data_IF_607975582983
#
_entry.id   IF_607975582983
#
_cell.length_a   1.000
_cell.length_b   1.000
_cell.length_c   1.000
_cell.angle_alpha   90.00
_cell.angle_beta   90.00
_cell.angle_gamma   90.00
#
_symmetry.space_group_name_H-M   'P 1'
#
loop_
_entity.id
_entity.type
_entity.pdbx_description
1 polymer ?
#
# COMPACT_ATOMS: atom_id res chain seq x y z
N UNK A 1 21.54 -12.11 -3.98
CA UNK A 1 20.23 -11.86 -3.56
C UNK A 1 20.24 -13.00 -2.27
N UNK A 2 20.31 -13.24 -1.45
CA UNK A 2 19.86 -13.87 -0.01
C UNK A 2 18.97 -13.78 0.74
N UNK A 3 18.08 -15.36 0.72
CA UNK A 3 16.40 -14.99 0.77
C UNK A 3 16.48 -16.14 1.64
N UNK A 4 16.36 -15.84 3.24
CA UNK A 4 16.03 -16.50 4.10
C UNK A 4 14.42 -16.61 4.45
N UNK A 5 13.81 -17.65 4.11
CA UNK A 5 12.76 -18.12 4.09
C UNK A 5 11.93 -17.66 5.57
N UNK A 6 12.50 -18.45 6.71
CA UNK A 6 11.98 -18.20 7.74
C UNK A 6 12.70 -18.21 9.14
N UNK A 7 12.83 -17.30 9.73
CA UNK A 7 13.54 -16.73 10.69
C UNK A 7 12.53 -16.94 12.52
N UNK A 8 12.90 -17.83 13.54
CA UNK A 8 12.08 -18.25 14.51
C UNK A 8 12.99 -17.25 15.43
N UNK A 9 13.63 -16.62 15.51
CA UNK A 9 14.44 -16.00 16.23
C UNK A 9 14.00 -14.72 16.59
N UNK A 10 13.46 -14.34 18.19
CA UNK A 10 12.92 -12.64 18.42
C UNK A 10 13.61 -11.53 17.61
N UNK A 11 15.00 -11.88 17.74
CA UNK A 11 16.16 -10.94 17.74
C UNK A 11 16.70 -10.82 16.57
N UNK A 12 15.62 -10.83 15.48
CA UNK A 12 16.55 -10.79 13.81
C UNK A 12 17.33 -9.48 13.71
N UNK A 13 16.76 -8.54 14.34
CA UNK A 13 17.18 -7.40 13.94
C UNK A 13 18.48 -7.00 14.47
N UNK A 14 18.86 -7.79 15.33
CA UNK A 14 20.29 -7.75 16.31
C UNK A 14 21.26 -8.83 15.54
N UNK A 15 20.62 -9.60 14.85
CA UNK A 15 21.68 -10.41 13.46
C UNK A 15 21.79 -9.85 12.18
N UNK A 16 21.09 -9.25 11.83
CA UNK A 16 20.51 -7.70 10.58
C UNK A 16 21.66 -6.99 11.19
N UNK A 17 21.96 -6.06 12.17
CA UNK A 17 22.93 -5.25 12.75
C UNK A 17 24.47 -6.09 12.49
N UNK A 18 24.57 -7.08 13.09
CA UNK A 18 25.97 -7.41 13.33
C UNK A 18 26.17 -8.23 12.06
N UNK A 19 25.59 -8.71 10.83
CA UNK A 19 26.06 -9.45 10.08
C UNK A 19 26.59 -8.41 8.80
N UNK A 20 25.98 -7.27 8.92
CA UNK A 20 25.48 -6.28 7.91
C UNK A 20 26.25 -4.89 8.23
N UNK A 21 26.52 -4.44 9.74
CA UNK A 21 27.12 -3.13 9.82
C UNK A 21 28.52 -3.74 10.21
N UNK A 22 28.93 -4.86 11.00
CA UNK A 22 29.65 -4.98 12.01
C UNK A 22 30.88 -6.43 10.85
N UNK A 23 29.92 -7.35 9.92
CA UNK A 23 30.77 -8.24 8.99
C UNK A 23 31.14 -9.29 10.13
N UNK A 24 31.16 -10.55 8.90
CA UNK A 24 31.47 -12.03 9.93
C UNK A 24 32.30 -11.76 10.65
N UNK A 25 32.27 -12.17 11.67
CA UNK A 25 33.16 -12.88 12.61
C UNK A 25 33.65 -13.94 12.78
N UNK A 26 34.92 -14.55 13.71
CA UNK A 26 35.62 -15.78 13.59
C UNK A 26 35.66 -16.86 12.76
N UNK A 27 35.96 -16.28 11.52
CA UNK A 27 36.79 -16.54 10.23
C UNK A 27 37.94 -17.35 10.21
N UNK A 28 38.60 -18.26 9.84
CA UNK A 28 39.63 -19.25 10.08
C UNK A 28 40.99 -18.50 9.55
N UNK A 29 40.62 -17.23 8.80
CA UNK A 29 41.76 -16.48 8.13
C UNK A 29 41.29 -14.82 8.86
N UNK A 30 40.18 -14.45 8.75
CA UNK A 30 39.97 -13.24 9.60
C UNK A 30 39.42 -13.02 10.80
N UNK A 31 40.04 -12.07 11.61
CA UNK A 31 39.04 -11.81 12.98
C UNK A 31 37.30 -11.37 12.32
N UNK A 32 37.33 -10.17 11.04
CA UNK A 32 36.02 -9.79 11.04
C UNK A 32 36.49 -9.95 9.67
N UNK A 33 35.25 -10.00 8.47
CA UNK A 33 35.12 -9.89 7.36
C UNK A 33 33.73 -9.05 6.94
N UNK A 34 34.12 -7.87 6.73
CA UNK A 34 32.41 -6.66 5.76
C UNK A 34 32.42 -7.62 4.33
N UNK A 35 30.63 -7.55 4.40
CA UNK A 35 30.07 -7.77 3.07
C UNK A 35 29.96 -6.29 2.38
N UNK A 36 30.79 -6.16 1.84
CA UNK A 36 30.71 -5.12 0.71
C UNK A 36 29.48 -5.42 -0.56
N UNK A 37 29.09 -6.16 -1.48
CA UNK A 37 28.46 -6.50 -2.18
C UNK A 37 27.02 -7.25 -1.86
N UNK A 38 26.92 -6.86 -0.88
CA UNK A 38 25.30 -7.24 -0.63
C UNK A 38 23.88 -6.29 -1.28
N UNK A 39 23.60 -6.73 -1.99
CA UNK A 39 22.15 -5.93 -2.70
C UNK A 39 21.07 -5.61 -2.48
N UNK A 40 20.87 -6.15 -1.09
CA UNK A 40 19.49 -6.32 -0.28
C UNK A 40 19.00 -7.45 0.37
N UNK A 41 18.49 -7.15 1.55
CA UNK A 41 18.56 -8.38 2.35
C UNK A 41 16.73 -8.29 2.45
N UNK A 42 16.54 -9.40 2.62
CA UNK A 42 15.08 -9.60 2.79
C UNK A 42 14.90 -10.61 3.89
N UNK A 43 13.89 -10.55 4.54
CA UNK A 43 13.46 -11.43 5.94
C UNK A 43 12.31 -11.22 5.94
N UNK A 44 11.66 -12.64 6.70
CA UNK A 44 10.24 -12.61 7.04
C UNK A 44 10.30 -13.25 8.39
N UNK A 45 10.06 -12.68 9.66
CA UNK A 45 9.70 -13.02 11.09
C UNK A 45 8.02 -13.04 11.42
N UNK A 46 8.03 -14.01 12.43
CA UNK A 46 7.02 -14.00 13.00
C UNK A 46 6.57 -13.08 14.03
N UNK A 47 5.81 -12.24 13.68
CA UNK A 47 4.74 -10.89 14.54
C UNK A 47 5.46 -9.34 13.81
N UNK A 48 6.02 -9.65 12.91
CA UNK A 48 6.45 -8.07 12.35
C UNK A 48 5.44 -7.56 11.03
N UNK A 49 4.33 -8.17 10.96
CA UNK A 49 3.17 -7.93 9.80
C UNK A 49 2.45 -7.05 10.42
N UNK A 50 3.17 -5.90 10.93
CA UNK A 50 2.07 -4.49 10.74
C UNK A 50 1.91 -3.67 9.95
N UNK A 51 2.91 -3.52 9.06
CA UNK A 51 2.23 -2.91 7.48
C UNK A 51 1.67 -3.32 7.13
N UNK A 52 1.72 -4.65 6.56
CA UNK A 52 1.05 -5.49 5.45
C UNK A 52 -0.59 -5.47 6.09
N UNK A 53 -1.10 -5.32 7.55
CA UNK A 53 -1.93 -5.28 7.87
C UNK A 53 -2.59 -4.36 7.76
N UNK A 54 -1.80 -3.12 7.70
CA UNK A 54 -2.89 -1.75 7.54
C UNK A 54 -3.09 -1.49 5.99
N UNK A 55 -2.08 -1.82 5.46
CA UNK A 55 -2.36 -2.02 3.74
C UNK A 55 -3.56 -2.66 3.53
N UNK A 56 -3.46 -3.87 3.61
CA UNK A 56 -5.05 -5.05 3.52
C UNK A 56 -6.51 -4.08 3.78
N UNK A 57 -6.48 -3.52 4.98
CA UNK A 57 -7.69 -2.90 5.32
C UNK A 57 -7.56 -1.79 5.00
N UNK A 58 -6.67 -0.75 4.36
CA UNK A 58 -7.32 0.41 3.79
C UNK A 58 -7.71 -0.37 1.91
N UNK A 59 -6.71 -0.85 1.23
CA UNK A 59 -7.36 -2.05 0.19
C UNK A 59 -9.05 -2.17 0.17
N UNK A 60 -8.82 -3.09 1.48
CA UNK A 60 -10.12 -4.03 1.38
C UNK A 60 -11.35 -2.74 1.93
N UNK A 61 -11.21 -2.09 2.93
CA UNK A 61 -12.04 -0.72 2.98
C UNK A 61 -12.26 -0.49 1.85
N UNK A 62 -11.15 0.15 0.99
CA UNK A 62 -11.76 0.89 -0.57
C UNK A 62 -12.69 0.07 -1.52
N UNK A 63 -12.08 -1.18 -1.64
CA UNK A 63 -13.02 -2.49 -2.15
C UNK A 63 -14.06 -2.36 -2.20
N UNK A 64 -14.57 -2.71 -0.85
CA UNK A 64 -15.80 -2.72 -0.16
C UNK A 64 -16.84 -1.10 -0.52
N UNK A 65 -15.95 -0.27 -0.70
CA UNK A 65 -16.71 1.20 -0.39
C UNK A 65 -17.37 1.16 -2.20
N UNK A 66 -16.39 0.99 -2.60
CA UNK A 66 -16.65 0.64 -4.83
C UNK A 66 -17.73 -0.30 -4.66
N UNK A 67 -17.22 -1.39 -4.52
CA UNK A 67 -18.68 -2.24 -4.31
C UNK A 67 -19.66 -2.52 -4.12
N UNK A 68 -20.08 -1.57 -2.75
CA UNK A 68 -21.17 -1.18 -1.90
C UNK A 68 -21.97 0.22 -3.34
N UNK A 69 -21.34 0.79 -3.68
CA UNK A 69 -21.87 2.21 -4.91
C UNK A 69 -21.59 0.82 -5.99
N UNK A 70 -21.04 0.01 -6.53
CA UNK A 70 -21.16 -0.14 -7.98
C UNK A 70 -22.51 -1.15 -8.17
N UNK A 71 -22.72 -1.85 -7.05
CA UNK A 71 -23.76 -3.00 -6.78
C UNK A 71 -25.18 -2.25 -6.32
N UNK A 72 -25.22 -1.01 -6.15
CA UNK A 72 -26.20 -0.14 -5.27
C UNK A 72 -26.83 -0.84 -3.97
N UNK A 73 -26.10 -1.94 -3.28
CA UNK A 73 -26.22 -2.07 -1.78
C UNK A 73 -26.47 -0.84 -0.86
N UNK A 74 -27.98 -0.32 -1.10
CA UNK A 74 -27.90 0.50 0.16
C UNK A 74 -28.21 0.17 1.32
N UNK A 75 -28.04 -0.94 1.65
CA UNK A 75 -27.70 -1.32 3.45
C UNK A 75 -26.84 -1.08 3.79
N UNK A 76 -25.39 -1.24 2.79
CA UNK A 76 -24.02 -0.97 2.80
C UNK A 76 -23.20 0.24 3.04
N UNK A 77 -23.84 1.19 1.80
CA UNK A 77 -24.13 2.49 1.52
C UNK A 77 -23.20 3.46 2.68
N UNK A 78 -23.87 3.21 4.19
CA UNK A 78 -23.52 4.33 5.16
C UNK A 78 -22.18 3.87 5.90
N UNK A 79 -22.27 2.53 5.88
CA UNK A 79 -20.73 1.89 6.27
C UNK A 79 -19.51 2.34 5.00
N UNK A 80 -19.75 2.35 3.98
CA UNK A 80 -18.66 2.39 2.55
C UNK A 80 -18.66 4.29 2.86
N UNK A 81 -19.37 4.91 3.39
CA UNK A 81 -18.90 6.22 3.37
C UNK A 81 -18.33 6.78 4.44
N UNK A 82 -18.39 6.15 5.77
CA UNK A 82 -18.08 6.01 7.00
C UNK A 82 -16.26 5.39 6.78
N UNK A 83 -15.93 4.49 6.03
CA UNK A 83 -14.81 3.74 5.57
C UNK A 83 -13.83 4.66 5.03
N UNK A 84 -14.74 5.42 3.48
CA UNK A 84 -13.76 6.47 2.99
C UNK A 84 -13.48 7.66 3.74
N UNK A 85 -14.50 7.79 4.57
CA UNK A 85 -13.72 9.10 5.41
C UNK A 85 -12.93 9.23 6.46
N UNK A 86 -12.63 7.30 6.73
CA UNK A 86 -11.49 6.93 7.94
C UNK A 86 -10.07 6.70 6.43
N UNK A 87 -10.12 6.78 5.80
CA UNK A 87 -9.03 6.34 5.22
C UNK A 87 -8.55 7.46 3.89
N UNK A 88 -9.67 8.47 3.80
CA UNK A 88 -9.03 9.70 3.26
C UNK A 88 -7.93 10.54 3.40
N UNK A 89 -7.41 10.19 4.68
CA UNK A 89 -6.40 11.32 5.32
C UNK A 89 -4.83 9.95 4.24
N UNK A 90 -5.23 9.31 3.87
CA UNK A 90 -4.07 8.07 3.46
C UNK A 90 -3.70 8.11 2.01
N UNK A 91 -4.71 8.94 1.40
CA UNK A 91 -4.70 9.07 0.15
C UNK A 91 -3.51 10.04 -0.14
N UNK A 92 -2.07 9.67 -1.37
CA UNK A 92 -1.68 10.88 -1.74
C UNK A 92 -1.91 12.31 -2.24
N UNK A 93 -1.59 12.72 -1.67
CA UNK A 93 -1.93 14.43 -2.09
C UNK A 93 -0.71 15.11 -2.00
N UNK A 94 -0.16 16.12 -3.42
CA UNK A 94 1.12 16.53 -3.84
C UNK A 94 0.83 17.86 -3.04
N UNK A 95 1.95 18.46 -2.04
CA UNK A 95 2.33 19.45 -1.64
C UNK A 95 1.48 20.62 -2.42
N UNK A 96 0.64 21.19 -1.22
CA UNK A 96 -0.65 22.59 -1.53
C UNK A 96 -1.69 22.39 -3.11
N UNK A 97 -1.54 20.84 -3.03
CA UNK A 97 -2.85 19.87 -3.85
C UNK A 97 -3.66 19.81 -2.79
N UNK A 98 -4.97 20.09 -3.04
CA UNK A 98 -6.32 19.23 -2.38
C UNK A 98 -6.52 17.25 -3.06
N UNK A 99 -6.27 17.62 -4.37
CA UNK A 99 -6.86 16.72 -4.85
C UNK A 99 -5.96 15.32 -4.45
N UNK A 100 -6.21 14.33 -5.09
CA UNK A 100 -5.64 12.78 -4.85
C UNK A 100 -4.92 12.77 -6.49
N UNK A 101 -3.03 12.52 -6.23
CA UNK A 101 -2.29 12.58 -7.58
C UNK A 101 -2.74 11.23 -8.02
N UNK A 102 -2.65 11.36 -9.60
CA UNK A 102 -3.09 10.12 -10.26
C UNK A 102 -1.65 9.20 -10.26
N UNK A 103 -0.33 9.39 -9.47
CA UNK A 103 0.44 8.19 -9.05
C UNK A 103 -0.42 7.39 -8.02
N UNK A 104 -1.11 7.97 -6.84
CA UNK A 104 -1.61 7.31 -6.09
C UNK A 104 -3.23 6.70 -6.29
N UNK A 105 -3.78 7.08 -7.10
CA UNK A 105 -5.13 6.57 -7.56
C UNK A 105 -5.54 7.04 -8.99
N UNK A 106 -5.58 6.15 -10.02
CA UNK A 106 -5.83 6.03 -11.42
C UNK A 106 -6.61 5.35 -11.58
N UNK A 107 -7.47 5.96 -12.58
CA UNK A 107 -9.00 4.92 -13.37
C UNK A 107 -7.94 4.56 -14.37
N UNK A 108 -8.08 3.36 -15.48
CA UNK A 108 -7.53 3.23 -16.36
C UNK A 108 -9.13 2.22 -17.20
N UNK A 109 -9.38 2.34 -18.50
CA UNK A 109 -8.67 2.91 -19.40
C UNK A 109 -8.96 4.79 -18.94
N UNK A 110 -7.84 5.62 -19.73
CA UNK A 110 -7.42 7.08 -19.49
C UNK A 110 -8.73 7.80 -20.39
N UNK A 111 -9.07 6.91 -21.89
CA UNK A 111 -9.61 7.33 -22.32
C UNK A 111 -10.80 6.49 -22.57
N UNK A 112 -12.17 6.74 -22.07
CA UNK A 112 -13.27 5.75 -21.70
C UNK A 112 -14.23 5.80 -23.43
N UNK A 113 -14.07 5.37 -24.38
CA UNK A 113 -14.91 5.66 -25.97
C UNK A 113 -16.56 5.10 -25.61
N UNK A 114 -16.46 4.11 -25.01
CA UNK A 114 -17.91 3.52 -24.74
C UNK A 114 -18.55 4.39 -23.27
N UNK A 115 -19.78 5.48 -24.09
CA UNK A 115 -20.83 6.13 -23.44
C UNK A 115 -21.19 5.32 -21.75
N UNK A 116 -21.49 4.36 -22.25
CA UNK A 116 -21.90 3.18 -21.00
C UNK A 116 -21.18 3.12 -19.64
N UNK A 117 -19.80 3.02 -20.00
CA UNK A 117 -18.78 3.08 -19.14
C UNK A 117 -18.02 4.36 -18.50
N UNK A 118 -18.07 5.37 -19.20
CA UNK A 118 -17.84 6.76 -19.58
C UNK A 118 -18.92 6.75 -18.15
N UNK A 119 -20.02 7.20 -18.42
CA UNK A 119 -21.06 7.54 -17.21
C UNK A 119 -20.59 6.34 -15.91
N UNK A 120 -20.42 4.98 -16.02
CA UNK A 120 -20.04 4.57 -14.79
C UNK A 120 -19.05 5.18 -13.84
N UNK A 121 -18.11 5.37 -14.22
CA UNK A 121 -16.16 6.04 -14.16
C UNK A 121 -17.11 7.18 -13.68
N UNK A 122 -17.65 7.92 -14.24
CA UNK A 122 -17.71 9.55 -13.74
C UNK A 122 -18.81 9.44 -12.71
N UNK A 123 -20.01 8.47 -12.70
CA UNK A 123 -20.70 8.23 -11.42
C UNK A 123 -19.54 8.11 -10.24
N UNK A 124 -18.86 7.28 -10.37
CA UNK A 124 -17.71 6.38 -9.13
C UNK A 124 -16.78 7.50 -8.68
N UNK A 125 -16.53 9.02 -9.64
CA UNK A 125 -15.57 9.75 -9.28
C UNK A 125 -16.50 10.77 -8.32
N UNK A 126 -17.65 11.29 -8.79
CA UNK A 126 -18.60 12.14 -8.40
C UNK A 126 -18.79 11.50 -6.82
N UNK A 127 -19.11 10.32 -6.61
CA UNK A 127 -19.08 8.97 -5.42
C UNK A 127 -17.86 9.23 -4.38
N UNK A 128 -16.86 9.31 -4.71
CA UNK A 128 -15.39 9.58 -4.28
C UNK A 128 -15.31 11.23 -3.99
N UNK A 129 -16.17 11.78 -4.45
CA UNK A 129 -15.64 13.60 -4.64
C UNK A 129 -16.32 13.87 -3.33
N UNK A 130 -17.88 13.28 -3.46
CA UNK A 130 -18.71 13.45 -2.37
C UNK A 130 -18.38 12.83 -0.80
N UNK A 131 -17.24 12.08 -0.71
CA UNK A 131 -16.61 11.55 0.31
C UNK A 131 -15.13 12.47 0.39
N UNK A 132 -15.38 13.11 -0.42
CA UNK A 132 -13.80 14.15 -0.12
C UNK A 132 -12.69 13.26 -0.63
N UNK A 133 -13.09 12.39 -1.68
CA UNK A 133 -11.42 12.36 -2.36
C UNK A 133 -11.59 12.72 -3.84
N UNK A 134 -11.08 13.78 -4.23
CA UNK A 134 -11.34 13.85 -5.12
C UNK A 134 -9.91 13.91 -5.78
N UNK A 135 -10.08 13.34 -7.16
CA UNK A 135 -8.53 12.33 -8.17
C UNK A 135 -8.51 13.69 -9.08
N UNK A 136 -7.11 13.56 -9.10
CA UNK A 136 -6.85 14.79 -10.46
C UNK A 136 -6.81 14.51 -11.97
N UNK A 137 -7.35 12.89 -11.94
CA UNK A 137 -7.16 12.38 -12.94
C UNK A 137 -8.46 12.92 -13.98
N UNK A 138 -8.38 13.35 -15.38
CA UNK A 138 -9.68 13.42 -15.63
C UNK A 138 -10.45 12.17 -16.52
N UNK A 139 -11.83 12.09 -16.75
CA UNK A 139 -12.23 10.87 -16.20
C UNK A 139 -13.48 10.96 -17.22
#
# INVERSE_FOLDING_TARGET
MVLIDRFSDPNVDAHVVEKMAVGLKGMPFSSEMKLDNIVGVHYSAVGQSHFSSVLDIVIGSLRFSINAFTRNETNNLPTAKKLLGLIKPLFFREEGKGAVAEIGFCYRPKEIRIENYKSKYQALKAFLVENGIETAQAV
#
